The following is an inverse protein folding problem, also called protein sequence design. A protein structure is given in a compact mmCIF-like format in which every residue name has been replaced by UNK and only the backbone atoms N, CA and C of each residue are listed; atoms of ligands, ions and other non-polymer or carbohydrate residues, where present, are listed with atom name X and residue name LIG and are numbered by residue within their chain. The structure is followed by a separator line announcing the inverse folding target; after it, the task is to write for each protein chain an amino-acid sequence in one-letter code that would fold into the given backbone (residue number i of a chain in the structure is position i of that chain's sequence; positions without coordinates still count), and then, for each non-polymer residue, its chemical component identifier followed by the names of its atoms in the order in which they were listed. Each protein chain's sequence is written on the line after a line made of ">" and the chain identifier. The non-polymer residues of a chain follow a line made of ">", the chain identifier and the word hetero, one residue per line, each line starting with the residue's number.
data_IF_609091934409
#
_entry.id   IF_609091934409
#
_cell.length_a   1.000
_cell.length_b   1.000
_cell.length_c   1.000
_cell.angle_alpha   90.00
_cell.angle_beta   90.00
_cell.angle_gamma   90.00
#
_symmetry.space_group_name_H-M   'P 1'
#
loop_
_entity.id
_entity.type
_entity.pdbx_description
1 polymer ?
#
# COMPACT_ATOMS: atom_id res chain seq x y z
N UNK A 1 -0.87 -19.64 -21.41
CA UNK A 1 0.56 -19.70 -20.51
C UNK A 1 0.49 -19.05 -19.12
N UNK A 2 0.04 -19.76 -17.74
CA UNK A 2 0.08 -18.97 -16.13
C UNK A 2 1.51 -18.67 -15.83
N UNK A 3 1.62 -17.65 -15.81
CA UNK A 3 3.15 -17.31 -15.16
C UNK A 3 3.42 -18.03 -13.44
N UNK A 4 4.19 -19.07 -13.58
CA UNK A 4 4.43 -19.26 -12.05
C UNK A 4 4.59 -17.82 -11.37
N UNK A 5 3.75 -17.60 -10.17
CA UNK A 5 4.52 -16.85 -9.25
C UNK A 5 5.24 -17.24 -8.26
N UNK A 6 6.31 -16.39 -7.88
CA UNK A 6 7.45 -16.83 -6.91
C UNK A 6 6.80 -16.26 -5.74
N UNK A 7 6.48 -16.88 -4.85
CA UNK A 7 5.39 -16.23 -3.22
C UNK A 7 6.82 -16.60 -2.12
N UNK A 8 7.58 -15.15 -2.26
CA UNK A 8 8.57 -14.71 -1.06
C UNK A 8 8.18 -15.09 0.27
N UNK A 9 8.40 -15.82 0.86
CA UNK A 9 7.65 -16.54 2.59
C UNK A 9 9.09 -15.62 3.33
N UNK A 10 8.70 -15.04 4.82
CA UNK A 10 9.14 -14.58 4.88
C UNK A 10 10.01 -15.43 6.16
N UNK A 11 11.47 -15.43 6.59
CA UNK A 11 12.10 -16.29 7.17
C UNK A 11 11.80 -15.75 8.64
N UNK A 12 10.98 -15.07 9.08
CA UNK A 12 10.14 -15.03 10.69
C UNK A 12 9.91 -15.97 11.11
N UNK A 13 10.43 -16.93 12.23
CA UNK A 13 9.63 -17.79 12.68
C UNK A 13 8.10 -17.46 13.54
N UNK A 14 8.12 -16.38 13.40
CA UNK A 14 6.89 -16.11 14.13
C UNK A 14 5.45 -15.59 13.12
N UNK A 15 5.74 -15.86 11.99
CA UNK A 15 5.05 -16.03 10.73
C UNK A 15 3.58 -15.74 10.88
N UNK A 16 3.90 -17.68 11.09
CA UNK A 16 2.61 -18.17 11.39
C UNK A 16 1.47 -17.75 12.23
N UNK A 17 2.18 -17.42 13.69
CA UNK A 17 1.37 -16.56 14.57
C UNK A 17 0.77 -15.55 14.66
N UNK A 18 1.68 -14.74 13.96
CA UNK A 18 1.09 -13.36 13.06
C UNK A 18 -0.07 -13.26 12.63
N UNK A 19 0.29 -13.77 11.31
CA UNK A 19 -1.16 -14.31 10.74
C UNK A 19 -2.35 -15.14 11.19
N UNK A 20 -2.04 -15.83 11.90
CA UNK A 20 -3.23 -16.30 12.90
C UNK A 20 -4.04 -15.36 13.44
N UNK A 21 -3.27 -14.46 14.48
CA UNK A 21 -3.75 -13.62 15.15
C UNK A 21 -4.57 -12.42 14.38
N UNK A 22 -3.67 -12.15 13.14
CA UNK A 22 -4.64 -10.68 12.45
C UNK A 22 -5.61 -11.77 11.54
N UNK A 23 -5.53 -12.53 11.20
CA UNK A 23 -7.09 -13.48 11.00
C UNK A 23 -8.03 -13.60 12.10
N UNK A 24 -7.82 -13.84 12.96
CA UNK A 24 -8.14 -13.50 14.68
C UNK A 24 -9.12 -12.12 14.71
N UNK A 25 -8.26 -10.83 14.29
CA UNK A 25 -8.69 -9.90 14.79
C UNK A 25 -9.28 -9.07 13.54
N UNK A 26 -9.41 -9.78 12.77
CA UNK A 26 -10.80 -10.24 11.23
C UNK A 26 -11.83 -10.42 11.85
N UNK A 27 -11.56 -11.80 11.85
CA UNK A 27 -12.33 -12.55 12.28
C UNK A 27 -13.82 -11.66 13.39
N UNK A 28 -13.15 -11.48 14.56
CA UNK A 28 -13.72 -11.36 15.82
C UNK A 28 -13.42 -9.77 15.84
N UNK A 29 -13.37 -9.39 14.96
CA UNK A 29 -13.68 -7.68 15.00
C UNK A 29 -15.01 -6.99 15.80
N UNK A 30 -15.90 -5.81 16.42
CA UNK A 30 -16.90 -5.48 16.86
C UNK A 30 -17.16 -4.75 15.48
N UNK A 31 -18.54 -4.74 15.28
CA UNK A 31 -18.83 -3.94 14.67
C UNK A 31 -18.72 -2.78 14.02
N UNK A 32 -18.11 -2.42 13.04
CA UNK A 32 -18.04 -1.08 12.81
C UNK A 32 -16.41 -0.57 12.92
N UNK A 33 -15.66 -1.72 13.24
CA UNK A 33 -14.41 -1.61 13.34
C UNK A 33 -13.91 -2.27 11.93
N UNK A 34 -12.96 -1.60 11.36
CA UNK A 34 -12.13 -1.51 10.65
C UNK A 34 -10.57 -1.80 10.68
N UNK A 35 -10.15 -2.36 9.77
CA UNK A 35 -8.65 -3.31 9.64
C UNK A 35 -8.11 -2.75 8.14
N UNK A 36 -6.97 -2.05 8.47
CA UNK A 36 -6.65 -1.15 7.48
C UNK A 36 -5.19 -2.22 7.20
N UNK A 37 -4.48 -2.08 6.10
CA UNK A 37 -3.19 -2.34 5.77
C UNK A 37 -2.33 -1.06 5.84
N UNK A 38 -0.92 -0.38 6.11
CA UNK A 38 -0.55 0.42 5.77
C UNK A 38 1.41 0.21 4.59
N UNK A 39 1.58 1.07 3.87
CA UNK A 39 2.94 0.58 3.09
C UNK A 39 3.67 1.88 2.55
N UNK A 40 4.53 2.24 2.36
CA UNK A 40 5.35 3.17 1.75
C UNK A 40 5.98 2.72 0.80
N UNK A 41 5.72 3.07 -1.13
CA UNK A 41 6.59 3.12 -1.78
C UNK A 41 7.12 4.00 -2.50
N UNK A 42 8.65 3.93 -2.61
CA UNK A 42 9.23 4.82 -3.25
C UNK A 42 9.58 4.73 -4.42
N UNK A 43 8.61 6.29 -5.35
CA UNK A 43 8.61 5.78 -6.65
C UNK A 43 9.39 6.89 -7.37
N UNK A 44 9.96 6.85 -8.32
CA UNK A 44 11.15 7.36 -8.95
C UNK A 44 10.47 7.97 -10.22
N UNK A 45 10.91 8.62 -10.66
CA UNK A 45 10.35 9.71 -12.09
C UNK A 45 11.39 9.38 -13.31
N UNK A 46 11.45 8.73 -13.57
CA UNK A 46 11.88 8.05 -15.11
C UNK A 46 11.13 7.38 -16.31
N UNK A 47 11.86 7.24 -17.48
CA UNK A 47 10.99 6.52 -18.29
C UNK A 47 11.03 5.07 -17.48
N UNK A 48 10.42 4.28 -17.80
CA UNK A 48 10.49 3.06 -17.66
C UNK A 48 10.07 1.95 -18.90
N UNK A 49 10.36 1.19 -19.49
CA UNK A 49 10.09 0.27 -20.28
C UNK A 49 9.67 -0.98 -19.82
N UNK A 50 8.15 -1.09 -19.85
CA UNK A 50 7.47 -2.23 -19.69
C UNK A 50 7.10 -3.22 -20.73
N UNK A 51 6.11 -4.42 -20.31
CA UNK A 51 5.85 -5.35 -21.64
C UNK A 51 4.34 -4.76 -21.21
N UNK A 52 3.98 -4.71 -22.69
CA UNK A 52 2.59 -4.27 -23.18
C UNK A 52 2.40 -5.18 -24.53
N UNK A 53 0.88 -5.68 -24.51
CA UNK A 53 0.77 -5.93 -25.64
C UNK A 53 0.11 -4.83 -26.68
N UNK A 54 1.09 -4.95 -28.28
CA UNK A 54 0.87 -4.41 -28.90
C UNK A 54 0.67 -5.43 -30.29
N UNK A 55 0.17 -4.34 -31.23
CA UNK A 55 -0.10 -5.15 -32.67
C UNK A 55 1.33 -4.66 -33.10
N UNK A 56 2.22 -3.63 -32.77
CA UNK A 56 3.44 -3.58 -33.38
C UNK A 56 4.59 -4.44 -32.79
N UNK A 57 5.31 -4.99 -33.83
CA UNK A 57 6.42 -5.38 -33.49
C UNK A 57 7.51 -5.14 -32.46
N UNK A 58 7.54 -3.75 -32.90
CA UNK A 58 8.28 -2.87 -31.37
C UNK A 58 7.71 -1.57 -30.88
N UNK A 59 7.35 -1.26 -29.91
CA UNK A 59 7.00 -0.41 -29.65
C UNK A 59 8.34 0.45 -28.51
N UNK A 60 8.82 1.62 -29.25
CA UNK A 60 10.15 2.22 -29.17
C UNK A 60 9.12 3.51 -27.91
N UNK A 61 10.01 3.27 -26.39
CA UNK A 61 9.96 4.85 -25.66
C UNK A 61 10.50 5.49 -26.11
N UNK A 62 10.77 6.67 -27.08
CA UNK A 62 11.19 7.56 -27.17
C UNK A 62 12.02 8.34 -25.20
N UNK A 63 12.64 8.24 -24.60
CA UNK A 63 13.11 8.82 -23.34
C UNK A 63 14.21 9.20 -23.04
N UNK A 64 14.46 10.36 -22.66
CA UNK A 64 15.51 10.85 -21.50
C UNK A 64 16.05 10.08 -20.45
N UNK A 65 17.54 9.19 -20.27
CA UNK A 65 17.01 8.66 -19.50
C UNK A 65 17.62 8.85 -17.98
N UNK A 66 17.37 10.61 -17.99
CA UNK A 66 17.70 10.94 -16.61
C UNK A 66 16.62 10.86 -15.50
N UNK A 67 16.89 10.78 -14.23
CA UNK A 67 15.51 10.81 -13.49
C UNK A 67 15.24 12.13 -13.58
N UNK A 68 14.07 12.78 -12.84
CA UNK A 68 13.12 13.91 -12.93
C UNK A 68 12.88 13.61 -11.69
N UNK A 69 12.83 13.34 -10.63
CA UNK A 69 12.51 13.44 -9.44
C UNK A 69 12.13 12.05 -8.99
N UNK A 70 11.84 12.17 -7.06
CA UNK A 70 11.93 11.04 -6.48
C UNK A 70 10.53 11.13 -5.17
N UNK A 71 9.84 10.44 -5.01
CA UNK A 71 8.88 11.04 -3.82
C UNK A 71 8.22 9.31 -3.30
N UNK A 72 7.80 9.47 -1.83
CA UNK A 72 7.19 8.26 -1.66
C UNK A 72 5.75 8.27 -1.75
N UNK A 73 5.05 7.41 -2.37
CA UNK A 73 3.97 7.07 -1.94
C UNK A 73 2.98 6.37 -0.29
N UNK A 74 2.63 7.06 0.21
CA UNK A 74 2.04 6.45 1.60
C UNK A 74 0.94 5.86 0.86
N UNK A 75 0.87 4.70 1.60
CA UNK A 75 -1.04 4.09 1.12
C UNK A 75 -1.33 3.65 2.00
N UNK A 76 -2.55 3.13 2.80
CA UNK A 76 -4.02 2.96 3.82
C UNK A 76 -4.63 2.18 2.99
N UNK A 77 -4.81 0.99 2.59
CA UNK A 77 -5.72 0.18 2.05
C UNK A 77 -6.45 -0.89 3.42
N UNK A 78 -7.77 -0.35 3.12
CA UNK A 78 -8.62 -0.34 4.02
C UNK A 78 -9.83 -1.62 3.42
N UNK A 79 -9.36 -2.65 4.30
CA UNK A 79 -10.21 -3.85 3.49
C UNK A 79 -11.64 -4.27 3.65
N UNK A 80 -12.37 -3.57 4.54
CA UNK A 80 -13.80 -3.77 4.56
C UNK A 80 -14.30 -3.56 3.73
N UNK A 81 -14.26 -2.31 3.09
CA UNK A 81 -14.72 -1.39 2.09
C UNK A 81 -14.04 -1.56 0.82
N UNK A 82 -12.54 -2.33 0.60
CA UNK A 82 -11.62 -2.20 -0.34
C UNK A 82 -11.22 -0.46 -0.55
N UNK A 83 -11.39 0.35 -0.09
CA UNK A 83 -10.83 1.73 -0.19
C UNK A 83 -9.40 1.63 0.18
N UNK A 84 -8.61 2.30 -0.98
CA UNK A 84 -7.52 2.93 -0.74
C UNK A 84 -7.03 4.42 -0.28
N UNK A 85 -6.40 5.25 0.83
CA UNK A 85 -6.40 6.12 1.13
C UNK A 85 -4.51 6.71 0.59
N UNK A 86 -4.27 7.75 0.23
CA UNK A 86 -2.76 8.10 0.06
C UNK A 86 -2.78 9.28 0.36
N UNK A 87 -0.99 9.17 0.27
CA UNK A 87 -0.55 10.69 -0.26
C UNK A 87 0.70 10.22 -0.34
N UNK A 88 1.34 11.73 -1.19
CA UNK A 88 2.47 11.60 -1.11
C UNK A 88 3.27 12.38 -0.73
N UNK A 89 5.06 12.19 -0.24
CA UNK A 89 5.58 12.61 0.47
C UNK A 89 7.06 13.00 0.10
N UNK A 90 8.18 13.78 0.32
CA UNK A 90 9.66 13.35 -0.14
C UNK A 90 10.56 12.78 0.72
N UNK A 91 9.89 12.27 1.66
CA UNK A 91 10.83 10.98 2.43
C UNK A 91 10.12 10.18 3.33
N UNK A 92 10.52 9.41 3.80
CA UNK A 92 9.58 8.06 4.41
C UNK A 92 10.08 8.20 5.96
N UNK A 93 10.94 8.45 6.66
CA UNK A 93 11.20 8.87 7.76
C UNK A 93 10.07 9.02 8.85
N UNK A 94 10.05 8.43 10.07
CA UNK A 94 8.85 8.92 11.24
C UNK A 94 8.30 10.18 11.20
N UNK A 95 8.40 11.05 10.77
CA UNK A 95 7.89 12.93 10.96
C UNK A 95 6.92 12.26 9.79
N UNK A 96 7.00 11.94 8.89
CA UNK A 96 6.23 11.78 7.25
C UNK A 96 4.99 10.39 7.81
N UNK A 97 5.58 9.45 8.34
CA UNK A 97 4.67 8.62 8.94
C UNK A 97 3.63 9.14 9.62
N UNK A 98 4.30 9.87 10.81
CA UNK A 98 2.98 11.02 11.89
C UNK A 98 2.29 11.72 10.83
N UNK A 99 2.89 12.34 9.99
CA UNK A 99 1.91 13.52 9.32
C UNK A 99 0.83 12.76 8.68
N UNK A 100 1.00 11.47 8.15
CA UNK A 100 -0.21 10.60 7.51
C UNK A 100 -0.93 9.77 8.04
N UNK A 101 -0.64 9.72 9.63
CA UNK A 101 -1.20 8.89 10.86
C UNK A 101 -2.04 9.88 11.18
N UNK A 102 -1.66 11.24 10.99
CA UNK A 102 -2.93 12.48 11.48
C UNK A 102 -4.00 12.59 10.38
N UNK A 103 -3.58 11.95 9.33
CA UNK A 103 -4.48 12.41 8.10
C UNK A 103 -5.21 11.26 8.14
N UNK A 104 -4.80 10.15 8.18
CA UNK A 104 -5.25 8.91 8.65
C UNK A 104 -6.89 8.98 9.66
N UNK A 105 -6.45 9.51 10.60
CA UNK A 105 -7.26 10.04 11.47
C UNK A 105 -8.33 11.27 11.42
N UNK A 106 -8.24 11.79 10.37
CA UNK A 106 -9.08 13.13 10.01
C UNK A 106 -9.81 12.34 9.15
N UNK A 107 -9.45 11.29 8.05
CA UNK A 107 -10.45 10.45 7.21
C UNK A 107 -11.30 9.19 7.90
N UNK A 108 -11.04 8.86 9.32
CA UNK A 108 -11.64 8.10 10.04
C UNK A 108 -12.03 8.98 11.53
N UNK A 109 -12.73 9.67 11.91
CA UNK A 109 -12.61 10.71 12.69
C UNK A 109 -13.23 9.69 13.97
N UNK A 110 -14.22 8.89 13.90
CA UNK A 110 -15.17 8.34 15.07
C UNK A 110 -15.04 6.54 14.91
N UNK A 111 -14.73 6.19 13.93
CA UNK A 111 -14.44 4.92 13.63
C UNK A 111 -13.30 4.12 14.12
N UNK A 112 -13.56 2.96 15.01
CA UNK A 112 -12.18 2.07 14.81
C UNK A 112 -11.23 1.75 14.07
N UNK A 113 -10.48 1.85 14.32
CA UNK A 113 -9.40 1.73 13.54
C UNK A 113 -8.38 1.15 13.65
N UNK A 114 -7.71 -0.40 13.03
CA UNK A 114 -6.84 -1.03 13.43
C UNK A 114 -5.70 -0.79 12.29
N UNK A 115 -4.51 -0.83 12.57
CA UNK A 115 -3.53 -0.75 11.48
C UNK A 115 -2.46 -2.33 11.65
N UNK A 116 -2.34 -2.44 10.54
CA UNK A 116 -1.83 -3.66 9.99
C UNK A 116 -0.16 -2.95 9.17
N UNK A 117 0.83 -3.18 9.83
CA UNK A 117 2.06 -2.22 9.26
C UNK A 117 3.57 -3.26 9.65
N UNK A 118 4.21 -3.15 8.26
CA UNK A 118 5.50 -4.00 8.64
C UNK A 118 6.83 -3.30 9.17
N UNK A 119 7.71 -4.12 9.74
CA UNK A 119 8.33 -3.23 11.11
C UNK A 119 9.78 -2.65 10.44
N UNK A 120 9.41 -1.52 9.49
CA UNK A 120 10.43 -0.32 8.86
C UNK A 120 10.39 0.32 10.35
N UNK A 121 12.46 1.15 10.51
CA UNK A 121 12.31 1.83 11.58
C UNK A 121 11.79 3.07 12.00
N UNK A 122 10.51 3.67 10.69
CA UNK A 122 10.06 4.77 10.87
C UNK A 122 8.54 4.37 11.65
N UNK A 123 8.29 3.19 11.34
CA UNK A 123 7.09 2.60 12.22
C UNK A 123 7.17 2.21 14.13
N UNK A 124 5.77 2.10 14.19
CA UNK A 124 5.57 2.32 15.33
C UNK A 124 6.75 1.42 16.98
N UNK A 125 6.88 -0.24 15.69
CA UNK A 125 7.56 -0.99 16.91
C UNK A 125 9.12 -0.26 16.92
N UNK A 126 9.83 0.71 16.69
CA UNK A 126 11.16 1.45 16.52
C UNK A 126 11.30 2.97 16.71
N UNK A 127 10.27 3.90 15.98
CA UNK A 127 10.23 5.07 16.46
C UNK A 127 9.06 5.26 17.42
N UNK A 128 9.29 6.05 18.38
CA UNK A 128 9.25 6.22 19.79
C UNK A 128 7.71 7.20 19.53
N UNK A 129 8.63 8.21 18.30
CA UNK A 129 7.04 9.60 17.98
C UNK A 129 5.92 8.19 17.71
N UNK A 130 6.13 8.04 16.75
CA UNK A 130 5.21 7.45 16.07
C UNK A 130 4.27 6.62 16.56
N UNK A 131 5.02 5.85 17.98
CA UNK A 131 4.53 5.19 19.05
C UNK A 131 3.44 5.77 19.64
N UNK A 132 3.61 6.85 20.12
CA UNK A 132 3.05 7.88 21.03
C UNK A 132 2.20 8.53 19.84
N UNK A 133 2.38 9.09 18.93
CA UNK A 133 0.83 9.47 18.46
C UNK A 133 0.32 8.55 17.75
N UNK A 134 0.28 7.34 17.44
CA UNK A 134 -0.50 6.39 17.06
C UNK A 134 -1.28 6.53 18.53
N UNK A 135 -0.48 6.11 19.56
CA UNK A 135 -1.21 5.99 20.88
C UNK A 135 -2.33 7.50 20.75
N UNK A 136 -1.95 8.26 21.12
CA UNK A 136 -2.49 10.00 21.04
C UNK A 136 -4.19 10.17 19.99
N UNK A 137 -3.70 9.44 18.78
CA UNK A 137 -4.80 9.28 17.89
C UNK A 137 -5.67 8.30 17.87
N UNK A 138 -5.70 7.42 18.88
CA UNK A 138 -6.74 5.96 19.29
C UNK A 138 -6.23 5.36 17.99
N UNK A 139 -4.99 4.78 17.55
CA UNK A 139 -4.93 3.94 15.94
C UNK A 139 -4.01 2.77 16.81
N UNK A 140 -4.78 1.52 17.48
CA UNK A 140 -4.51 0.52 17.87
C UNK A 140 -3.42 -0.07 16.38
N UNK A 141 -2.30 -0.78 16.38
CA UNK A 141 -1.56 -1.29 15.28
C UNK A 141 -1.41 -2.57 15.68
N UNK A 142 -1.12 -3.81 14.73
CA UNK A 142 -0.10 -5.20 14.72
C UNK A 142 0.80 -4.78 13.51
N UNK A 143 2.14 -5.50 13.96
CA UNK A 143 3.18 -5.51 12.86
C UNK A 143 2.95 -6.62 12.26
N UNK A 144 3.18 -6.57 10.90
CA UNK A 144 3.24 -7.63 9.64
C UNK A 144 4.37 -8.45 10.45
N UNK A 145 4.57 -9.90 9.71
CA UNK A 145 6.02 -10.51 10.07
C UNK A 145 7.26 -9.72 9.12
N UNK A 146 8.30 -10.17 9.64
CA UNK A 146 9.21 -9.20 9.13
C UNK A 146 9.81 -9.79 7.86
N UNK A 147 10.41 -9.08 6.51
CA UNK A 147 10.54 -9.68 5.24
C UNK A 147 9.87 -10.61 4.61
N UNK A 148 8.07 -10.19 4.46
CA UNK A 148 6.52 -10.46 4.25
C UNK A 148 6.03 -9.70 3.61
N UNK A 149 6.63 -9.48 2.68
CA UNK A 149 5.95 -7.96 1.42
C UNK A 149 4.54 -8.98 0.99
N UNK A 150 4.59 -10.25 0.58
CA UNK A 150 3.43 -10.96 0.37
C UNK A 150 2.23 -10.91 1.49
N UNK A 151 2.52 -10.91 2.48
CA UNK A 151 1.58 -11.02 3.54
C UNK A 151 1.08 -9.51 3.81
N UNK A 152 1.21 -8.40 3.42
CA UNK A 152 0.83 -7.36 3.23
C UNK A 152 0.11 -6.72 1.88
N UNK A 153 -1.39 -6.91 2.28
CA UNK A 153 -2.25 -6.51 0.91
C UNK A 153 -1.65 -5.05 0.02
N UNK A 154 -1.56 -4.21 1.27
CA UNK A 154 -0.83 -2.93 0.16
C UNK A 154 -0.27 -2.86 -0.64
N UNK A 155 0.54 -3.85 -0.47
CA UNK A 155 1.90 -4.58 -2.06
C UNK A 155 0.95 -4.12 -2.94
N UNK A 156 -0.01 -4.93 -3.23
CA UNK A 156 -1.04 -5.21 -4.58
C UNK A 156 -1.64 -4.08 -5.39
N UNK A 157 -1.63 -3.19 -4.47
CA UNK A 157 -1.75 -1.14 -5.08
C UNK A 157 -0.37 -0.99 -5.43
N UNK A 158 0.64 -1.40 -4.60
CA UNK A 158 1.97 -0.79 -5.65
C UNK A 158 2.12 -1.56 -6.62
N UNK A 159 2.30 -3.15 -6.91
CA UNK A 159 1.76 -3.40 -8.26
C UNK A 159 0.62 -3.20 -9.20
N UNK A 160 -0.33 -2.63 -8.32
CA UNK A 160 -1.10 -2.37 -9.46
C UNK A 160 -0.77 -0.71 -10.45
N UNK A 161 -0.39 0.14 -9.41
CA UNK A 161 0.49 1.28 -10.36
C UNK A 161 1.48 1.10 -10.39
N UNK A 162 2.23 0.15 -10.86
CA UNK A 162 3.87 -0.22 -11.41
C UNK A 162 2.90 -0.09 -13.22
N UNK A 163 2.04 -1.16 -12.59
CA UNK A 163 1.48 -2.12 -14.30
C UNK A 163 0.80 -1.02 -15.11
N UNK A 164 -0.08 -0.48 -14.00
CA UNK A 164 -1.20 0.87 -15.32
C UNK A 164 -0.66 2.27 -15.32
N UNK A 165 0.39 2.50 -14.71
CA UNK A 165 1.01 4.53 -14.67
C UNK A 165 2.32 4.38 -15.01
N UNK A 166 3.07 3.55 -14.57
CA UNK A 166 4.67 3.68 -14.32
C UNK A 166 5.11 2.91 -15.73
N UNK A 167 4.66 1.50 -15.71
CA UNK A 167 5.18 0.99 -16.80
C UNK A 167 4.70 1.63 -17.92
N UNK A 168 5.83 1.63 -18.97
CA UNK A 168 5.46 2.43 -20.24
C UNK A 168 5.40 4.38 -20.18
N UNK A 169 5.82 4.49 -18.92
CA UNK A 169 5.59 6.07 -18.42
C UNK A 169 6.90 6.81 -18.80
N UNK A 170 6.30 7.81 -19.32
CA UNK A 170 7.72 9.32 -19.60
C UNK A 170 6.84 10.24 -19.18
N UNK A 171 6.34 10.46 -17.93
CA UNK A 171 6.09 11.55 -17.17
C UNK A 171 7.05 12.70 -17.03
N UNK A 172 6.73 13.93 -17.35
CA UNK A 172 7.90 14.84 -17.17
C UNK A 172 8.47 15.36 -16.50
N UNK A 173 7.48 15.07 -15.18
CA UNK A 173 7.52 15.65 -13.49
C UNK A 173 7.22 14.82 -12.33
N UNK A 174 7.44 14.91 -11.54
CA UNK A 174 6.98 14.59 -10.10
C UNK A 174 5.67 14.84 -9.99
N UNK A 175 4.87 15.53 -10.27
CA UNK A 175 3.71 16.24 -10.15
C UNK A 175 2.76 15.55 -11.51
N UNK A 176 3.15 15.51 -12.11
CA UNK A 176 2.58 14.82 -13.32
C UNK A 176 2.15 13.06 -13.15
N UNK A 177 3.22 12.95 -12.96
CA UNK A 177 3.37 11.22 -12.32
C UNK A 177 2.19 11.33 -11.13
N UNK A 178 2.43 12.06 -10.17
CA UNK A 178 1.60 12.09 -8.71
C UNK A 178 -0.39 11.90 -9.56
N UNK A 179 -0.53 12.77 -10.29
CA UNK A 179 -1.65 13.05 -11.07
C UNK A 179 -2.29 11.54 -11.11
N UNK A 180 -1.66 11.45 -12.34
CA UNK A 180 -1.82 9.80 -12.53
C UNK A 180 -2.09 9.15 -11.92
N UNK A 181 -1.18 8.34 -10.82
CA UNK A 181 -1.51 7.80 -9.73
C UNK A 181 -2.92 8.23 -9.13
N UNK A 182 -2.75 9.51 -8.52
CA UNK A 182 -4.35 9.44 -7.77
C UNK A 182 -5.84 9.77 -8.89
N UNK A 183 -5.25 9.79 -9.63
CA UNK A 183 -6.71 9.79 -10.77
C UNK A 183 -6.82 8.02 -10.66
N UNK A 184 -6.08 6.50 -11.08
CA UNK A 184 -6.00 5.93 -11.00
C UNK A 184 -6.44 5.47 -9.53
N UNK A 185 -5.89 5.35 -8.35
CA UNK A 185 -6.69 5.29 -7.21
C UNK A 185 -7.89 5.71 -6.79
N UNK A 186 -8.27 6.89 -7.62
CA UNK A 186 -9.32 7.51 -7.50
C UNK A 186 -10.87 6.43 -8.30
N UNK A 187 -10.41 5.90 -9.39
CA UNK A 187 -10.92 5.62 -10.15
C UNK A 187 -11.17 3.79 -9.44
N UNK A 188 -10.25 3.70 -9.11
CA UNK A 188 -9.79 1.89 -8.14
C UNK A 188 -11.24 2.63 -7.02
N UNK A 189 -11.37 3.22 -6.07
CA UNK A 189 -12.14 3.47 -5.26
C UNK A 189 -13.31 3.98 -5.67
N UNK A 190 -13.65 4.05 -6.48
CA UNK A 190 -15.38 4.13 -7.39
C UNK A 190 -15.68 2.34 -7.92
N UNK A 191 -15.10 1.32 -8.38
CA UNK A 191 -14.94 0.31 -8.75
C UNK A 191 -14.63 -0.84 -7.24
N UNK A 192 -15.44 -0.83 -6.66
CA UNK A 192 -14.99 -1.01 -4.78
C UNK A 192 -15.08 -2.59 -5.05
N UNK A 193 -15.91 -3.57 -6.28
CA UNK A 193 -15.59 -5.05 -6.16
C UNK A 193 -13.70 -5.35 -6.52
N UNK A 194 -13.10 -4.49 -7.25
CA UNK A 194 -12.85 -5.33 -7.88
C UNK A 194 -10.93 -5.58 -7.59
N UNK A 195 -10.67 -4.40 -6.44
CA UNK A 195 -9.41 -4.92 -5.16
C UNK A 195 -9.45 -6.48 -4.21
N UNK A 196 -10.38 -6.62 -4.27
CA UNK A 196 -10.57 -7.13 -3.18
C UNK A 196 -10.55 -9.08 -3.10
N UNK A 197 -10.07 -9.31 -4.46
CA UNK A 197 -9.51 -10.61 -4.80
C UNK A 197 -9.01 -11.24 -4.53
N UNK A 198 -7.51 -10.48 -3.86
CA UNK A 198 -6.09 -10.85 -3.55
C UNK A 198 -6.04 -10.69 -2.25
N UNK A 199 -6.56 -11.31 -1.18
CA UNK A 199 -6.02 -11.16 0.01
C UNK A 199 -5.38 -12.45 0.36
N UNK A 200 -4.06 -12.91 0.43
CA UNK A 200 -3.57 -14.26 0.83
C UNK A 200 -3.64 -14.38 1.91
N UNK A 201 -4.22 -13.61 2.86
CA UNK A 201 -4.78 -13.82 4.40
C UNK A 201 -5.76 -14.42 4.32
N UNK A 202 -6.69 -14.76 3.50
CA UNK A 202 -7.97 -15.08 3.23
C UNK A 202 -8.80 -14.16 4.40
N UNK A 203 -8.42 -13.05 3.95
CA UNK A 203 -9.38 -11.86 4.61
C UNK A 203 -9.96 -11.39 3.34
N UNK A 204 -11.17 -11.71 2.77
CA UNK A 204 -12.05 -11.10 2.25
C UNK A 204 -13.09 -10.70 2.36
N UNK A 205 -13.39 -9.35 1.81
CA UNK A 205 -14.10 -8.42 2.26
C UNK A 205 -15.88 -9.17 2.27
N UNK A 206 -17.00 -8.98 2.92
CA UNK A 206 -17.78 -9.86 3.02
C UNK A 206 -18.64 -8.91 2.07
N UNK A 207 -18.85 -9.58 0.62
CA UNK A 207 -19.75 -8.70 -0.39
C UNK A 207 -20.85 -8.36 0.55
N UNK A 208 -21.79 -7.45 0.22
CA UNK A 208 -23.26 -6.72 0.83
C UNK A 208 -23.87 -6.68 -0.59
#
# INVERSE_FOLDING_TARGET
>A
MRRVRRKLLSNDPQRQAILRRLKGLWRHRRRGSLLAFFDVQPITVKAYGGRRYTREKHLILEAKQKTRGRFYLFALYEVNHGVVRWAFFPGKGARYVCRFMRRVRRWYPTQPLRIALDQDPAHPRKAKQTKRLMRQLGLPWTSLPKGSPDDNPAETIFSDIQQAILDNSNDPDAKATQRRISAHLRSRNRRKDRFMRISYLGIVPKNR
#
